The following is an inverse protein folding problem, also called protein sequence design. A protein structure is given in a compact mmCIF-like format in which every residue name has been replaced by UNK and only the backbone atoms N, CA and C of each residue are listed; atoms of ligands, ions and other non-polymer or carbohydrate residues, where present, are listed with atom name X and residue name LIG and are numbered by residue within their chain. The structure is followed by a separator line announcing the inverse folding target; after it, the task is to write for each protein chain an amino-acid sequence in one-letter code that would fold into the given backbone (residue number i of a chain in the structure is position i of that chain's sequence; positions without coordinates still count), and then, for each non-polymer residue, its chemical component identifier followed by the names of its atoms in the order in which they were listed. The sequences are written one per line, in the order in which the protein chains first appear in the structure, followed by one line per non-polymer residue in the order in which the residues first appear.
data_IF_895431745062
#
_entry.id   IF_895431745062
#
_cell.length_a   1.000
_cell.length_b   1.000
_cell.length_c   1.000
_cell.angle_alpha   90.00
_cell.angle_beta   90.00
_cell.angle_gamma   90.00
#
_symmetry.space_group_name_H-M   'P 1'
#
loop_
_entity.id
_entity.type
_entity.pdbx_description
1 polymer ?
#
# COMPACT_ATOMS: atom_id res chain seq x y z
N UNK A 1 -22.87 14.25 12.33
CA UNK A 1 -21.94 13.15 12.58
C UNK A 1 -21.39 12.90 11.70
N UNK A 2 -22.31 11.62 11.76
CA UNK A 2 -21.94 10.48 10.66
C UNK A 2 -22.20 11.09 9.05
N UNK A 3 -23.42 11.85 8.66
CA UNK A 3 -23.79 12.74 7.66
C UNK A 3 -22.66 13.45 7.16
N UNK A 4 -21.79 13.63 7.81
CA UNK A 4 -21.05 14.95 7.97
C UNK A 4 -19.46 13.94 7.05
N UNK A 5 -19.22 13.30 8.16
CA UNK A 5 -18.23 12.05 7.85
C UNK A 5 -17.60 11.38 6.55
N UNK A 6 -19.12 11.15 6.51
CA UNK A 6 -19.65 10.17 4.89
C UNK A 6 -19.11 11.01 3.91
N UNK A 7 -19.43 12.60 3.82
CA UNK A 7 -19.98 13.18 2.98
C UNK A 7 -18.29 13.94 2.62
N UNK A 8 -17.34 14.00 3.66
CA UNK A 8 -16.13 14.34 3.67
C UNK A 8 -15.54 12.89 2.83
N UNK A 9 -15.50 11.66 3.06
CA UNK A 9 -14.92 10.46 2.46
C UNK A 9 -15.23 10.34 0.98
N UNK A 10 -16.48 10.64 0.97
CA UNK A 10 -17.10 11.21 -0.60
C UNK A 10 -16.65 11.88 -1.32
N UNK A 11 -16.42 12.85 -0.97
CA UNK A 11 -15.72 14.18 -2.12
C UNK A 11 -14.11 13.97 -1.87
N UNK A 12 -13.50 13.91 -0.92
CA UNK A 12 -11.90 12.77 -1.04
C UNK A 12 -11.53 12.12 -1.81
N UNK A 13 -12.20 11.13 -1.59
CA UNK A 13 -11.98 9.78 -2.43
C UNK A 13 -11.33 9.59 -3.61
N UNK A 14 -12.04 10.64 -4.49
CA UNK A 14 -11.26 10.48 -5.99
C UNK A 14 -10.11 11.61 -5.86
N UNK A 15 -9.99 12.98 -5.22
CA UNK A 15 -8.73 13.09 -5.25
C UNK A 15 -7.86 12.43 -4.73
N UNK A 16 -7.94 11.85 -3.10
CA UNK A 16 -6.74 10.59 -2.33
C UNK A 16 -6.70 9.50 -3.19
N UNK A 17 -7.25 9.54 -4.45
CA UNK A 17 -6.70 8.04 -5.28
C UNK A 17 -6.24 8.72 -6.85
N UNK A 18 -6.43 9.49 -6.78
CA UNK A 18 -6.08 10.13 -8.28
C UNK A 18 -4.84 11.17 -8.56
N UNK A 19 -4.98 12.44 -7.39
CA UNK A 19 -3.88 13.05 -6.89
C UNK A 19 -2.92 12.99 -6.05
N UNK A 20 -3.79 13.07 -4.71
CA UNK A 20 -3.19 13.11 -3.62
C UNK A 20 -2.95 11.67 -2.65
N UNK A 21 -2.13 10.76 -2.89
CA UNK A 21 -2.57 9.65 -2.37
C UNK A 21 -1.93 9.68 -0.78
N UNK A 22 -1.51 10.67 -0.28
CA UNK A 22 -0.87 10.80 1.54
C UNK A 22 -2.19 11.15 1.58
N UNK A 23 -3.37 11.64 1.22
CA UNK A 23 -4.86 11.48 2.11
C UNK A 23 -5.30 9.68 2.36
N UNK A 24 -4.75 9.30 1.45
CA UNK A 24 -6.12 7.77 1.64
C UNK A 24 -5.63 7.04 3.02
N UNK A 25 -4.60 7.27 3.79
CA UNK A 25 -4.54 6.43 5.06
C UNK A 25 -5.64 7.19 6.26
N UNK A 26 -5.76 8.77 6.26
CA UNK A 26 -6.50 9.41 6.89
C UNK A 26 -7.70 9.10 6.62
N UNK A 27 -8.45 9.53 5.37
CA UNK A 27 -9.61 9.50 4.54
C UNK A 27 -10.22 7.76 5.22
N UNK A 28 -9.23 6.83 5.25
CA UNK A 28 -9.57 5.80 5.29
C UNK A 28 -10.10 5.20 6.97
N UNK A 29 -9.50 6.04 7.86
CA UNK A 29 -9.83 5.98 9.28
C UNK A 29 -11.22 6.42 9.31
N UNK A 30 -11.21 7.86 9.03
CA UNK A 30 -12.10 8.10 8.98
C UNK A 30 -13.60 7.63 8.16
N UNK A 31 -13.51 6.84 7.39
CA UNK A 31 -14.56 6.13 6.88
C UNK A 31 -14.90 4.97 7.67
N UNK A 32 -13.70 4.24 8.35
CA UNK A 32 -13.90 3.35 9.72
C UNK A 32 -14.71 4.10 10.89
N UNK A 33 -14.16 5.15 11.29
CA UNK A 33 -14.80 5.78 12.27
C UNK A 33 -16.08 6.37 11.70
N UNK A 34 -16.96 6.08 10.77
CA UNK A 34 -17.76 7.20 10.29
C UNK A 34 -19.52 6.33 10.88
N UNK A 35 -19.04 5.06 11.30
CA UNK A 35 -20.03 4.28 11.56
C UNK A 35 -20.43 4.49 13.38
N UNK A 36 -19.49 4.89 13.70
CA UNK A 36 -19.51 5.09 15.60
C UNK A 36 -18.53 6.54 15.65
N UNK A 37 -18.97 7.71 14.94
CA UNK A 37 -18.54 8.64 15.16
C UNK A 37 -18.71 9.01 16.20
N UNK A 38 -17.22 10.03 17.16
CA UNK A 38 -16.98 10.30 18.42
C UNK A 38 -16.72 11.61 18.05
N UNK A 39 -16.86 12.68 18.77
CA UNK A 39 -16.07 14.63 19.00
C UNK A 39 -14.46 14.34 18.49
N UNK A 40 -13.90 12.87 18.83
CA UNK A 40 -12.61 12.84 18.06
C UNK A 40 -12.44 12.48 16.91
N UNK A 41 -13.61 11.95 16.14
CA UNK A 41 -13.41 11.58 14.56
C UNK A 41 -13.92 12.81 13.85
N UNK A 42 -14.66 13.89 14.92
CA UNK A 42 -14.69 14.82 14.20
C UNK A 42 -13.74 16.13 14.20
N UNK A 43 -12.76 16.42 15.24
CA UNK A 43 -12.08 16.93 15.12
C UNK A 43 -10.79 16.51 14.10
N UNK A 44 -10.65 15.02 14.09
CA UNK A 44 -9.46 14.17 13.05
C UNK A 44 -10.12 14.43 12.13
N UNK A 45 -11.20 15.01 11.38
CA UNK A 45 -12.19 15.22 10.18
C UNK A 45 -12.04 16.89 10.00
N UNK A 46 -11.64 17.56 10.75
CA UNK A 46 -11.08 18.73 10.52
C UNK A 46 -9.70 19.03 9.67
N UNK A 47 -8.96 18.12 10.90
CA UNK A 47 -7.52 18.54 11.03
C UNK A 47 -7.19 17.60 9.25
N UNK A 48 -7.97 16.64 9.07
CA UNK A 48 -7.89 16.77 7.42
C UNK A 48 -8.04 17.65 6.73
N UNK A 49 -9.16 18.32 6.63
CA UNK A 49 -9.52 19.43 5.97
C UNK A 49 -8.95 20.63 5.97
N UNK A 50 -8.37 20.66 7.31
CA UNK A 50 -7.09 21.74 7.13
C UNK A 50 -5.84 21.08 6.80
N UNK A 51 -5.48 19.97 6.26
CA UNK A 51 -4.51 19.56 5.09
C UNK A 51 -4.45 19.64 4.27
N UNK A 52 -5.79 19.50 3.40
CA UNK A 52 -6.57 19.60 2.56
C UNK A 52 -6.51 21.07 2.12
N UNK A 53 -6.43 22.11 2.51
CA UNK A 53 -7.14 23.63 2.77
C UNK A 53 -5.07 24.56 2.54
N UNK A 54 -4.40 23.48 3.40
CA UNK A 54 -2.67 23.78 3.14
C UNK A 54 -1.99 23.35 2.31
N UNK A 55 -2.62 22.53 1.58
CA UNK A 55 -2.09 21.92 0.37
C UNK A 55 -2.94 21.61 -0.60
N UNK A 56 -3.68 22.66 -1.53
CA UNK A 56 -4.27 22.54 -2.70
C UNK A 56 -3.95 22.25 -3.90
N UNK A 57 -2.75 22.01 -4.36
CA UNK A 57 -2.39 22.30 -5.63
C UNK A 57 -1.29 20.70 -5.37
N UNK A 58 -2.12 19.53 -4.81
CA UNK A 58 -0.68 18.58 -5.45
C UNK A 58 -0.35 18.07 -6.34
N UNK A 59 0.51 17.32 -6.96
CA UNK A 59 1.19 16.80 -8.19
C UNK A 59 1.74 15.49 -7.84
N UNK A 60 1.44 14.58 -8.66
CA UNK A 60 2.21 13.67 -9.19
C UNK A 60 3.36 13.82 -9.88
N UNK A 61 4.28 13.60 -10.12
CA UNK A 61 5.56 13.52 -11.01
C UNK A 61 5.92 12.59 -12.03
N UNK A 62 5.15 11.83 -12.50
CA UNK A 62 5.56 10.97 -13.78
C UNK A 62 6.64 11.10 -14.36
N UNK A 63 7.94 10.33 -14.79
CA UNK A 63 9.30 10.37 -15.40
C UNK A 63 8.91 9.52 -16.72
N UNK A 64 9.76 9.12 -17.68
CA UNK A 64 10.15 9.01 -18.66
C UNK A 64 10.17 7.32 -18.29
N UNK A 65 9.94 6.07 -18.43
CA UNK A 65 10.61 4.68 -17.78
C UNK A 65 10.44 3.58 -18.89
N UNK A 66 11.01 2.77 -18.31
CA UNK A 66 11.34 1.44 -19.15
C UNK A 66 9.58 0.66 -19.02
N UNK A 67 8.69 1.68 -18.58
CA UNK A 67 7.15 0.97 -18.11
C UNK A 67 7.00 -0.39 -17.49
N UNK A 68 7.86 -0.63 -16.42
CA UNK A 68 8.42 -2.13 -15.84
C UNK A 68 7.55 -2.00 -14.71
N UNK A 69 6.45 -2.44 -14.50
CA UNK A 69 6.02 -2.57 -13.06
C UNK A 69 6.75 -3.07 -12.18
N UNK A 70 6.51 -2.04 -10.84
CA UNK A 70 7.44 -2.34 -9.71
C UNK A 70 6.04 -2.12 -8.12
N UNK A 71 6.62 -2.62 -7.47
CA UNK A 71 5.78 -3.06 -6.00
C UNK A 71 6.30 -2.48 -4.76
N UNK A 72 6.42 -1.34 -4.46
CA UNK A 72 6.68 -1.52 -2.47
C UNK A 72 5.63 -2.20 -1.86
N UNK A 73 5.78 -3.09 -0.81
CA UNK A 73 4.91 -3.30 0.40
C UNK A 73 4.79 -3.32 1.28
N UNK A 74 3.68 -2.89 2.59
CA UNK A 74 4.03 -2.55 3.63
C UNK A 74 2.82 -3.05 4.36
N UNK A 75 3.18 -3.25 5.49
CA UNK A 75 1.54 -4.20 6.21
C UNK A 75 2.25 -3.34 7.90
N UNK A 76 1.23 -2.55 8.22
CA UNK A 76 1.60 -2.33 9.52
C UNK A 76 0.74 -3.41 10.38
N UNK A 77 0.94 -4.18 11.69
CA UNK A 77 0.58 -4.95 12.46
C UNK A 77 -0.22 -4.56 13.82
N UNK A 78 -1.53 -4.95 13.63
CA UNK A 78 -2.70 -4.58 14.69
C UNK A 78 -2.76 -3.61 14.81
N UNK A 79 -2.68 -2.38 13.84
CA UNK A 79 -2.74 -0.92 14.35
C UNK A 79 -4.11 -0.32 14.03
N UNK A 80 -5.34 -1.02 14.12
CA UNK A 80 -6.63 -1.25 13.73
C UNK A 80 -7.53 -1.41 14.47
N UNK A 81 -8.85 -0.89 14.94
CA UNK A 81 -9.92 -1.62 15.74
C UNK A 81 -10.08 -3.38 15.62
N UNK A 82 -10.43 -4.11 16.47
CA UNK A 82 -10.63 -4.95 16.15
C UNK A 82 -9.26 -6.32 15.99
N UNK A 83 -8.68 -5.79 16.14
CA UNK A 83 -6.89 -6.33 15.98
C UNK A 83 -6.99 -6.84 14.67
N UNK A 84 -7.21 -5.41 13.57
CA UNK A 84 -7.16 -5.51 12.69
C UNK A 84 -5.71 -4.97 11.64
N UNK A 85 -4.65 -5.79 10.75
CA UNK A 85 -3.84 -4.85 10.28
C UNK A 85 -4.03 -4.24 9.03
N UNK A 86 -3.05 -3.37 8.64
CA UNK A 86 -3.33 -2.67 7.13
C UNK A 86 -2.22 -2.91 6.66
N UNK A 87 -2.36 -3.08 5.19
CA UNK A 87 -1.78 -3.26 4.12
C UNK A 87 -1.85 -2.33 3.25
N UNK A 88 -0.74 -1.92 3.06
CA UNK A 88 0.05 -0.95 2.20
C UNK A 88 0.84 -1.13 0.96
N UNK A 89 0.80 -0.53 -0.01
CA UNK A 89 1.37 -0.44 -1.23
C UNK A 89 1.52 0.45 -2.52
N UNK A 90 2.58 0.67 -2.96
CA UNK A 90 3.19 1.75 -4.02
C UNK A 90 3.66 0.99 -5.28
N UNK A 91 2.79 1.08 -5.89
CA UNK A 91 3.06 0.82 -7.30
C UNK A 91 3.29 1.51 -8.36
N UNK A 92 4.12 1.64 -9.07
CA UNK A 92 4.98 2.74 -10.25
C UNK A 92 5.18 2.20 -11.57
N UNK A 93 5.83 2.83 -12.37
CA UNK A 93 6.30 1.99 -13.90
C UNK A 93 8.13 2.48 -13.70
N UNK A 94 8.70 1.99 -13.99
CA UNK A 94 10.26 1.84 -13.13
C UNK A 94 10.76 1.77 -14.45
N UNK A 95 12.35 1.46 -14.12
CA UNK A 95 13.41 1.15 -14.91
C UNK A 95 13.95 0.05 -14.89
N UNK A 96 14.78 -1.07 -15.47
CA UNK A 96 15.21 -2.14 -15.02
C UNK A 96 16.15 -2.22 -14.31
N UNK A 97 17.10 -1.39 -14.08
CA UNK A 97 18.26 -0.75 -12.90
C UNK A 97 17.22 -0.76 -11.60
N UNK A 98 16.26 -0.35 -11.40
CA UNK A 98 15.07 -0.66 -9.94
C UNK A 98 15.61 1.21 -9.61
N UNK A 99 16.52 1.70 -10.49
CA UNK A 99 17.05 3.16 -9.41
C UNK A 99 16.17 4.18 -9.98
N UNK A 100 15.11 4.16 -10.74
CA UNK A 100 14.08 5.35 -10.65
C UNK A 100 12.88 5.38 -9.99
N UNK A 101 13.29 6.69 -9.17
CA UNK A 101 11.57 6.60 -8.34
C UNK A 101 10.72 7.53 -9.01
N UNK A 102 9.45 6.76 -9.32
CA UNK A 102 7.79 7.50 -9.85
C UNK A 102 6.89 7.59 -9.51
N UNK A 103 6.44 9.14 -9.85
CA UNK A 103 4.61 9.18 -9.26
C UNK A 103 3.81 7.28 -9.44
N UNK A 104 3.50 7.20 -8.23
CA UNK A 104 2.38 6.25 -8.02
C UNK A 104 1.41 5.64 -9.71
N UNK A 105 1.14 5.17 -10.28
CA UNK A 105 -0.19 4.91 -11.00
C UNK A 105 -1.14 3.94 -9.99
N UNK A 106 -0.54 3.19 -8.61
CA UNK A 106 -1.84 3.31 -7.71
C UNK A 106 -0.89 2.73 -6.51
N UNK A 107 -2.20 3.41 -5.43
CA UNK A 107 -1.09 3.17 -4.21
C UNK A 107 -3.00 2.24 -3.28
N UNK A 108 -2.06 1.39 -2.87
CA UNK A 108 -2.73 0.49 -1.32
C UNK A 108 -2.64 0.95 -0.45
N UNK A 109 -3.72 1.28 0.07
CA UNK A 109 -3.80 1.59 2.04
C UNK A 109 -5.11 0.66 2.32
N UNK A 110 -5.50 -0.47 2.82
CA UNK A 110 -6.64 -1.12 3.08
C UNK A 110 -6.34 -1.85 4.52
N UNK A 111 -7.89 -2.27 4.94
CA UNK A 111 -7.43 -3.03 6.00
C UNK A 111 -7.73 -4.49 5.94
N UNK A 112 -6.82 -5.25 6.06
CA UNK A 112 -6.79 -7.09 6.06
C UNK A 112 -7.74 -7.07 6.58
N UNK A 113 -8.63 -8.13 5.95
CA UNK A 113 -10.26 -8.24 6.79
C UNK A 113 -9.48 -9.38 7.95
N UNK A 114 -8.88 -10.68 7.75
CA UNK A 114 -8.22 -11.38 8.90
C UNK A 114 -7.58 -10.80 9.53
N UNK A 115 -7.48 -11.44 10.59
CA UNK A 115 -6.80 -11.21 11.80
C UNK A 115 -5.38 -12.00 11.87
N UNK A 116 -4.71 -11.26 11.72
CA UNK A 116 -2.66 -11.77 11.55
C UNK A 116 -2.55 -11.92 13.14
N UNK A 117 -2.11 -13.55 12.80
CA UNK A 117 -1.32 -13.66 14.16
C UNK A 117 0.30 -13.72 14.38
N UNK A 118 0.69 -12.58 13.28
CA UNK A 118 1.96 -12.36 13.41
C UNK A 118 2.38 -10.99 12.31
N UNK A 119 3.65 -9.98 12.54
CA UNK A 119 3.96 -9.28 11.67
C UNK A 119 4.13 -9.99 10.06
N UNK A 120 4.89 -10.74 9.95
CA UNK A 120 5.16 -11.44 9.34
C UNK A 120 3.96 -12.29 8.25
N UNK A 121 2.94 -12.42 9.10
CA UNK A 121 2.09 -12.62 8.50
C UNK A 121 0.99 -11.29 7.39
N UNK A 122 1.14 -10.60 8.41
CA UNK A 122 0.50 -9.20 7.94
C UNK A 122 1.28 -8.68 7.05
N UNK A 123 2.52 -9.09 6.69
CA UNK A 123 3.43 -9.01 5.40
C UNK A 123 3.06 -9.55 4.21
N UNK A 124 2.94 -10.93 4.65
CA UNK A 124 2.38 -11.56 3.49
C UNK A 124 0.82 -11.25 3.40
N UNK A 125 -0.15 -11.19 4.17
CA UNK A 125 -1.00 -10.58 3.57
C UNK A 125 -1.06 -9.03 2.78
N UNK A 126 -0.62 -8.28 3.00
CA UNK A 126 0.36 -7.33 2.28
C UNK A 126 0.27 -7.53 0.96
N UNK A 127 1.54 -8.24 0.76
CA UNK A 127 1.96 -8.62 -0.24
C UNK A 127 1.10 -9.38 -1.26
N UNK A 128 0.53 -10.45 -0.74
CA UNK A 128 -0.65 -10.81 -1.44
C UNK A 128 -1.66 -9.94 -2.12
N UNK A 129 -1.93 -9.05 -1.64
CA UNK A 129 -2.92 -8.00 -1.63
C UNK A 129 -2.64 -6.97 -3.01
N UNK A 130 -1.20 -6.42 -2.68
CA UNK A 130 -0.09 -5.83 -3.53
C UNK A 130 -0.55 -7.12 -4.62
N UNK A 131 -0.11 -8.20 -4.88
CA UNK A 131 0.19 -9.13 -6.07
C UNK A 131 -0.95 -9.24 -6.67
N UNK A 132 -2.42 -9.24 -5.95
CA UNK A 132 -3.70 -9.84 -6.83
C UNK A 132 -4.31 -8.24 -7.72
N UNK A 133 -4.19 -6.76 -6.64
CA UNK A 133 -4.21 -5.43 -7.45
C UNK A 133 -2.95 -5.45 -8.71
N UNK A 134 -1.69 -6.34 -9.14
CA UNK A 134 -0.66 -5.47 -9.76
C UNK A 134 -1.07 -6.60 -11.25
N UNK A 135 -1.83 -8.07 -10.92
CA UNK A 135 -2.04 -9.12 -11.93
C UNK A 135 -2.73 -7.92 -13.14
N UNK A 136 -4.07 -7.27 -13.05
CA UNK A 136 -4.61 -6.79 -13.93
C UNK A 136 -3.27 -5.61 -14.58
N UNK A 137 -2.92 -4.82 -13.94
CA UNK A 137 -2.26 -3.42 -14.19
C UNK A 137 -0.52 -4.59 -15.34
N UNK A 138 -0.28 -5.76 -14.94
CA UNK A 138 0.26 -6.52 -15.82
C UNK A 138 0.06 -6.72 -16.88
N UNK A 139 -1.01 -7.45 -17.13
CA UNK A 139 -2.23 -7.89 -17.95
C UNK A 139 -1.98 -6.20 -19.28
N UNK A 140 -2.78 -5.38 -18.76
CA UNK A 140 -2.94 -3.72 -19.28
C UNK A 140 -1.92 -3.38 -19.88
N UNK A 141 -0.18 -3.55 -19.31
CA UNK A 141 0.68 -2.80 -19.81
C UNK A 141 1.37 -4.06 -20.90
N UNK A 142 0.82 -5.21 -20.87
CA UNK A 142 1.60 -6.73 -22.04
C UNK A 142 0.68 -6.39 -23.04
N UNK A 143 -0.55 -5.98 -22.91
CA UNK A 143 -1.54 -5.53 -23.77
C UNK A 143 -0.98 -4.03 -24.93
N UNK A 144 -0.97 -3.30 -23.97
CA UNK A 144 -0.34 -2.02 -24.78
C UNK A 144 1.11 -2.14 -25.14
N UNK A 145 1.72 -3.33 -25.18
CA UNK A 145 3.06 -4.05 -26.37
C UNK A 145 4.25 -3.67 -25.03
N UNK A 146 4.18 -3.38 -23.19
CA UNK A 146 5.12 -3.72 -23.03
C UNK A 146 5.32 -4.71 -22.14
N UNK A 147 6.03 -5.47 -22.76
CA UNK A 147 6.21 -7.02 -22.27
C UNK A 147 6.94 -6.62 -20.82
N UNK A 148 6.32 -7.46 -20.17
CA UNK A 148 6.56 -7.32 -17.85
C UNK A 148 7.30 -8.76 -18.07
N UNK A 149 8.44 -8.38 -17.70
CA UNK A 149 9.64 -9.16 -16.84
C UNK A 149 8.45 -9.74 -14.89
N UNK A 150 9.16 -10.74 -14.46
CA UNK A 150 9.06 -10.94 -12.94
C UNK A 150 8.85 -9.57 -12.50
N UNK A 151 7.22 -9.40 -12.08
CA UNK A 151 7.22 -8.19 -11.46
C UNK A 151 7.86 -7.93 -10.00
N UNK A 152 8.75 -6.94 -9.72
CA UNK A 152 9.50 -6.86 -8.07
C UNK A 152 8.36 -6.76 -7.11
N UNK A 153 8.25 -7.73 -5.97
CA UNK A 153 7.68 -7.29 -5.15
C UNK A 153 9.01 -7.26 -3.95
N UNK A 154 9.05 -5.53 -3.29
CA UNK A 154 9.66 -5.08 -2.73
C UNK A 154 9.06 -5.01 -0.97
N UNK A 155 9.42 -6.04 -0.16
CA UNK A 155 9.58 -6.03 0.97
C UNK A 155 10.48 -5.52 2.20
N UNK A 156 10.44 -4.71 3.25
CA UNK A 156 11.43 -4.71 4.70
C UNK A 156 11.45 -5.92 4.93
N UNK A 157 10.04 -7.13 4.91
CA UNK A 157 10.61 -8.48 6.34
C UNK A 157 11.26 -9.60 5.26
N UNK A 158 12.35 -9.54 5.95
CA UNK A 158 13.24 -10.59 5.06
C UNK A 158 12.70 -11.78 5.54
N UNK A 159 11.87 -12.20 6.67
CA UNK A 159 11.01 -13.10 7.05
C UNK A 159 10.46 -13.98 5.82
N UNK A 160 8.80 -13.12 5.48
CA UNK A 160 8.09 -12.72 4.91
C UNK A 160 9.11 -13.02 3.30
N UNK A 161 9.91 -12.42 3.09
CA UNK A 161 10.70 -12.71 1.64
C UNK A 161 11.53 -14.77 1.45
N UNK A 162 11.97 -14.75 2.45
CA UNK A 162 12.19 -15.73 3.59
C UNK A 162 11.41 -17.10 2.59
N UNK A 163 10.39 -16.96 3.76
CA UNK A 163 8.83 -18.07 2.98
C UNK A 163 8.51 -18.13 1.55
N UNK A 164 8.22 -17.24 1.09
CA UNK A 164 8.01 -16.91 -0.40
C UNK A 164 8.99 -17.21 -1.36
N UNK A 165 10.37 -17.29 -1.01
CA UNK A 165 11.16 -17.68 -1.51
C UNK A 165 11.68 -19.22 -1.54
N UNK A 166 11.21 -19.80 -0.40
CA UNK A 166 11.02 -21.65 0.05
C UNK A 166 12.14 -21.47 0.86
N UNK A 167 13.11 -20.67 1.79
CA UNK A 167 14.30 -20.65 1.84
C UNK A 167 14.03 -20.43 3.49
N UNK A 168 13.03 -20.50 4.23
CA UNK A 168 12.79 -20.60 5.39
C UNK A 168 11.30 -21.53 5.37
N UNK A 169 10.86 -22.33 6.42
CA UNK A 169 10.13 -23.09 6.25
C UNK A 169 8.96 -22.02 6.78
N UNK A 170 7.49 -21.79 6.86
CA UNK A 170 6.32 -21.80 7.75
C UNK A 170 5.97 -22.39 8.47
N UNK A 171 6.05 -21.73 10.15
CA UNK A 171 5.48 -22.73 10.72
C UNK A 171 3.98 -22.15 11.41
N UNK A 172 3.33 -23.42 11.57
CA UNK A 172 1.82 -23.45 11.45
C UNK A 172 0.98 -21.72 11.78
N UNK A 173 1.05 -21.31 10.74
CA UNK A 173 -0.24 -20.49 9.91
C UNK A 173 -1.21 -21.06 8.94
N UNK A 174 -2.05 -21.28 9.78
CA UNK A 174 -3.76 -21.76 8.86
C UNK A 174 -5.04 -20.97 8.40
N UNK A 175 -4.39 -19.58 8.98
CA UNK A 175 -5.21 -18.71 8.11
C UNK A 175 -4.88 -17.92 6.57
N UNK A 176 -3.63 -18.32 6.84
CA UNK A 176 -2.86 -17.56 5.23
C UNK A 176 -2.59 -18.63 4.23
N UNK A 177 -3.17 -19.75 4.19
CA UNK A 177 -2.39 -21.06 3.30
C UNK A 177 -2.61 -20.92 1.77
N UNK A 178 -4.08 -20.42 2.01
CA UNK A 178 -4.29 -20.06 0.10
C UNK A 178 -4.19 -18.92 -0.45
N UNK A 179 -3.77 -17.69 0.73
CA UNK A 179 -3.44 -16.52 -0.24
C UNK A 179 -1.85 -16.72 -0.53
N UNK A 180 -1.17 -17.16 1.14
CA UNK A 180 0.48 -17.23 0.69
C UNK A 180 0.75 -18.53 -0.50
N UNK A 181 -0.30 -20.04 -0.84
CA UNK A 181 -0.20 -20.42 -2.10
C UNK A 181 -0.31 -20.24 -3.27
N UNK A 182 -1.13 -19.12 -3.52
CA UNK A 182 -1.52 -18.36 -3.92
C UNK A 182 -0.31 -17.01 -4.64
N UNK A 183 0.20 -17.01 -3.86
CA UNK A 183 1.03 -15.99 -4.27
C UNK A 183 2.53 -16.47 -4.47
N UNK A 184 2.91 -17.73 -3.84
CA UNK A 184 4.26 -18.53 -4.11
C UNK A 184 3.96 -19.23 -5.71
N UNK A 185 3.02 -19.75 -6.18
CA UNK A 185 2.80 -20.38 -7.39
C UNK A 185 2.36 -19.05 -8.41
N UNK A 186 2.37 -17.96 -7.99
CA UNK A 186 2.81 -16.72 -9.14
C UNK A 186 4.05 -16.78 -9.22
N UNK A 187 4.67 -16.51 -7.88
CA UNK A 187 6.30 -16.23 -8.02
C UNK A 187 7.05 -17.66 -9.44
N UNK A 188 6.54 -18.99 -8.81
CA UNK A 188 7.19 -20.44 -9.60
C UNK A 188 6.74 -19.85 -11.12
N UNK A 189 5.84 -19.52 -11.40
CA UNK A 189 5.63 -19.13 -12.73
C UNK A 189 5.83 -17.63 -13.42
N UNK A 190 6.58 -17.10 -12.49
CA UNK A 190 7.99 -15.78 -12.79
C UNK A 190 6.54 -14.69 -13.11
N UNK A 191 5.66 -14.69 -12.76
CA UNK A 191 5.14 -13.33 -12.82
C UNK A 191 5.11 -12.35 -11.76
N UNK A 192 6.27 -12.92 -10.55
CA UNK A 192 6.28 -11.84 -9.40
C UNK A 192 7.47 -12.47 -9.14
N UNK A 193 8.66 -11.60 -8.39
CA UNK A 193 9.76 -11.62 -8.12
C UNK A 193 9.80 -10.86 -6.27
N UNK A 194 9.64 -11.51 -5.14
CA UNK A 194 9.81 -11.16 -4.28
C UNK A 194 11.55 -10.88 -3.62
N UNK A 195 11.45 -9.45 -3.52
CA UNK A 195 13.15 -8.80 -2.89
C UNK A 195 12.95 -8.30 -1.74
N UNK A 196 14.09 -7.85 -1.33
CA UNK A 196 14.46 -7.26 0.11
C UNK A 196 15.04 -6.11 -0.19
N UNK A 197 14.12 -5.05 0.50
CA UNK A 197 15.40 -3.55 0.81
C UNK A 197 14.57 -2.94 2.21
N UNK A 198 16.03 -2.52 2.34
CA UNK A 198 16.10 -1.39 4.10
C UNK A 198 14.64 -0.79 3.99
N UNK A 199 14.06 -0.85 5.40
CA UNK A 199 12.48 0.19 5.45
C UNK A 199 12.79 1.62 5.37
N UNK A 200 13.86 2.28 5.38
CA UNK A 200 13.76 3.54 5.28
C UNK A 200 13.78 4.19 3.67
N UNK A 201 13.66 3.03 2.63
CA UNK A 201 13.03 3.23 1.73
C UNK A 201 11.90 2.68 1.40
N UNK A 202 11.11 1.72 1.96
CA UNK A 202 10.06 1.63 1.63
C UNK A 202 9.00 2.95 1.23
N UNK A 203 8.40 2.71 0.06
CA UNK A 203 7.85 4.17 -0.04
C UNK A 203 6.16 3.72 0.06
N UNK A 204 5.81 2.15 0.78
CA UNK A 204 4.69 1.67 1.26
C UNK A 204 4.18 2.15 2.53
N UNK A 205 5.69 2.54 3.35
CA UNK A 205 5.57 2.41 4.66
C UNK A 205 4.63 3.84 5.02
N UNK A 206 4.43 5.05 3.64
CA UNK A 206 3.60 6.00 4.63
C UNK A 206 2.50 5.90 4.41
N UNK A 207 1.66 4.98 3.62
CA UNK A 207 0.03 4.55 3.39
C UNK A 207 -0.35 3.25 4.75
N UNK A 208 0.71 2.74 5.24
CA UNK A 208 0.76 1.76 6.31
C UNK A 208 -0.30 1.98 7.65
N UNK A 209 0.78 3.13 7.99
CA UNK A 209 0.18 4.16 9.52
C UNK A 209 0.39 5.25 9.68
N UNK A 210 0.02 5.65 10.85
CA UNK A 210 -0.02 7.53 10.75
C UNK A 210 0.99 7.77 11.65
N UNK A 211 1.69 8.94 10.94
CA UNK A 211 2.80 9.57 11.21
C UNK A 211 3.11 10.78 11.69
N UNK A 212 3.69 11.18 12.64
CA UNK A 212 3.96 12.70 13.15
C UNK A 212 3.84 13.63 11.93
N UNK A 213 3.49 14.89 12.25
CA UNK A 213 3.50 15.91 11.26
C UNK A 213 4.85 16.29 10.96
N UNK A 214 5.90 15.87 11.57
CA UNK A 214 7.39 16.18 11.44
C UNK A 214 7.60 15.08 10.15
N UNK A 215 7.36 14.28 10.49
CA UNK A 215 7.34 12.80 9.15
C UNK A 215 6.98 12.92 8.17
N UNK A 216 5.50 13.61 8.61
CA UNK A 216 4.49 13.85 7.19
C UNK A 216 5.00 14.99 6.12
N UNK A 217 5.48 15.82 6.81
CA UNK A 217 6.27 17.10 6.31
C UNK A 217 7.68 16.76 5.18
N UNK A 218 8.62 15.98 5.70
CA UNK A 218 9.63 15.21 5.37
C UNK A 218 9.55 14.18 4.23
N UNK A 219 8.37 13.40 4.22
CA UNK A 219 8.25 12.09 3.04
C UNK A 219 7.43 12.76 2.32
N UNK A 220 6.21 13.62 2.50
CA UNK A 220 4.90 13.89 1.19
C UNK A 220 5.93 13.86 0.18
N UNK A 221 7.24 15.15 0.09
CA UNK A 221 7.60 15.60 -1.30
C UNK A 221 7.85 14.34 -1.92
N UNK A 222 9.01 13.39 -1.33
CA UNK A 222 8.86 12.18 -2.15
C UNK A 222 7.78 11.30 -2.58
N UNK A 223 6.33 11.30 -2.13
CA UNK A 223 5.41 10.57 -2.61
C UNK A 223 4.59 11.27 -3.48
N UNK A 224 4.48 12.23 -3.97
CA UNK A 224 3.78 13.59 -4.95
C UNK A 224 4.64 13.22 -6.24
#
# INVERSE_FOLDING_TARGET
MKKFIKKVAGKYLYPARAIDHTMLQPLNNLCIASNSATEQTMIDSKHFLDHCATNPDPKIIFRASNMLLQIWTDAAYLVAAKARSRAAGYHFLGNRDGNLHNGPIYVLSKLIKAVMSSAAEAESGGSFMNATEAVPFRTTLEELGWKQPPTPIITENSTTRGIMKKTIKQKRSKAMDMRFYWLRDRIEQGQFDMKWAPGKMNLADYASKRHSAAHHKLVRPNQL
#
